data_IF_850786026956
#
_entry.id   IF_850786026956
#
_cell.length_a   1.000
_cell.length_b   1.000
_cell.length_c   1.000
_cell.angle_alpha   90.00
_cell.angle_beta   90.00
_cell.angle_gamma   90.00
#
_symmetry.space_group_name_H-M   'P 1'
#
loop_
_entity.id
_entity.type
_entity.pdbx_description
1 polymer ?
#
# COMPACT_ATOMS: atom_id res chain seq x y z
N UNK A 1 22.02 -29.33 16.63
CA UNK A 1 21.74 -28.63 15.48
C UNK A 1 20.85 -27.25 15.69
N UNK A 2 20.43 -26.60 16.76
CA UNK A 2 20.23 -25.55 17.00
C UNK A 2 21.26 -24.39 17.42
N UNK A 3 22.64 -24.67 17.83
CA UNK A 3 23.68 -23.89 17.86
C UNK A 3 24.60 -23.65 16.98
N UNK A 4 23.91 -23.59 15.58
CA UNK A 4 24.42 -23.36 14.29
C UNK A 4 23.57 -22.01 13.69
N UNK A 5 22.93 -21.30 14.46
CA UNK A 5 21.87 -20.38 13.87
C UNK A 5 22.16 -19.13 15.00
N UNK A 6 23.00 -19.42 16.20
CA UNK A 6 23.23 -18.74 17.19
C UNK A 6 24.77 -17.91 17.81
N UNK A 7 25.78 -18.80 16.77
CA UNK A 7 27.05 -18.49 16.91
C UNK A 7 27.46 -17.48 15.97
N UNK A 8 26.46 -16.40 15.44
CA UNK A 8 27.25 -15.18 14.48
C UNK A 8 27.08 -13.77 15.68
N UNK A 9 27.98 -14.20 16.10
CA UNK A 9 28.95 -13.17 17.24
C UNK A 9 29.38 -12.09 16.03
N UNK A 10 28.31 -11.15 15.33
CA UNK A 10 28.66 -10.17 14.51
C UNK A 10 28.00 -9.18 15.36
N UNK A 11 28.84 -8.52 16.47
CA UNK A 11 28.39 -6.90 16.85
C UNK A 11 27.20 -6.33 15.96
N UNK A 12 26.22 -6.43 16.12
CA UNK A 12 25.28 -5.56 15.60
C UNK A 12 24.80 -6.35 14.16
N UNK A 13 24.15 -7.94 14.76
CA UNK A 13 23.32 -9.01 13.72
C UNK A 13 21.59 -8.30 13.51
N UNK A 14 21.25 -7.78 14.77
CA UNK A 14 20.02 -7.71 14.88
C UNK A 14 19.44 -5.90 13.86
N UNK A 15 20.62 -4.90 13.32
CA UNK A 15 20.70 -3.96 12.26
C UNK A 15 20.66 -4.67 10.91
N UNK A 16 21.57 -5.63 10.68
CA UNK A 16 21.62 -6.31 9.27
C UNK A 16 20.15 -7.39 9.18
N UNK A 17 19.84 -7.91 9.83
CA UNK A 17 18.05 -8.62 10.00
C UNK A 17 17.21 -7.61 10.00
N UNK A 18 17.31 -6.28 10.82
CA UNK A 18 16.03 -5.38 9.97
C UNK A 18 15.99 -4.79 8.90
N UNK A 19 17.35 -4.55 8.22
CA UNK A 19 17.52 -4.25 7.03
C UNK A 19 17.09 -5.02 5.80
N UNK A 20 17.37 -6.35 6.00
CA UNK A 20 16.52 -7.49 5.14
C UNK A 20 15.61 -7.59 5.44
N UNK A 21 15.18 -7.65 6.50
CA UNK A 21 13.29 -7.51 6.85
C UNK A 21 12.77 -6.51 6.46
N UNK A 22 12.85 -5.00 6.43
CA UNK A 22 12.66 -4.35 5.71
C UNK A 22 12.72 -3.94 4.09
N UNK A 23 13.64 -4.86 3.25
CA UNK A 23 13.97 -4.67 2.00
C UNK A 23 13.06 -5.83 1.33
N UNK A 24 12.91 -6.80 2.49
CA UNK A 24 11.79 -7.88 2.11
C UNK A 24 10.57 -7.24 2.13
N UNK A 25 10.11 -6.88 3.22
CA UNK A 25 8.52 -6.19 3.56
C UNK A 25 8.46 -4.88 2.39
N UNK A 26 9.46 -3.98 2.03
CA UNK A 26 9.35 -3.21 0.98
C UNK A 26 8.97 -3.83 -0.59
N UNK A 27 9.86 -4.74 -0.83
CA UNK A 27 9.42 -5.47 -2.12
C UNK A 27 8.32 -6.22 -2.12
N UNK A 28 7.50 -7.06 -1.03
CA UNK A 28 6.36 -7.72 -0.77
C UNK A 28 5.46 -6.80 -1.07
N UNK A 29 5.70 -5.40 -0.41
CA UNK A 29 4.67 -4.62 0.19
C UNK A 29 4.68 -3.90 -1.64
N UNK A 30 5.38 -3.76 -2.07
CA UNK A 30 5.32 -2.69 -4.10
C UNK A 30 4.40 -4.46 -4.69
N UNK A 31 4.42 -5.39 -4.57
CA UNK A 31 4.17 -6.66 -5.04
C UNK A 31 2.20 -6.40 -4.68
N UNK A 32 2.21 -6.38 -3.56
CA UNK A 32 0.88 -6.22 -2.82
C UNK A 32 0.14 -5.41 -3.47
N UNK A 33 1.10 -3.91 -3.76
CA UNK A 33 0.59 -2.41 -3.89
C UNK A 33 0.15 -2.23 -5.30
N UNK A 34 0.69 -3.33 -5.93
CA UNK A 34 0.68 -2.80 -7.42
C UNK A 34 -0.79 -2.91 -7.95
N UNK A 35 -1.67 -3.96 -8.10
CA UNK A 35 -3.12 -4.13 -7.95
C UNK A 35 -3.82 -3.18 -7.41
N UNK A 36 -3.78 -2.38 -6.38
CA UNK A 36 -4.75 -1.39 -5.82
C UNK A 36 -4.64 -0.03 -6.83
N UNK A 37 -3.17 0.48 -7.22
CA UNK A 37 -2.77 1.16 -8.15
C UNK A 37 -3.89 1.27 -9.13
N UNK A 38 -3.57 0.05 -10.15
CA UNK A 38 -4.44 -0.38 -11.25
C UNK A 38 -5.94 -0.25 -11.08
N UNK A 39 -6.34 -0.65 -9.76
CA UNK A 39 -8.18 -0.71 -9.23
C UNK A 39 -8.38 0.28 -9.23
N UNK A 40 -7.67 1.84 -8.85
CA UNK A 40 -7.76 2.98 -8.20
C UNK A 40 -8.14 3.91 -9.64
N UNK A 41 -6.95 3.47 -10.51
CA UNK A 41 -6.94 4.65 -11.74
C UNK A 41 -7.94 4.14 -12.47
N UNK A 42 -8.31 2.73 -13.07
CA UNK A 42 -9.60 1.86 -13.36
C UNK A 42 -10.68 2.83 -12.92
N UNK A 43 -10.80 2.91 -11.49
CA UNK A 43 -12.06 3.67 -10.68
C UNK A 43 -12.03 5.01 -11.58
N UNK A 44 -11.03 5.72 -11.43
CA UNK A 44 -11.59 7.08 -11.44
C UNK A 44 -11.99 7.43 -13.16
N UNK A 45 -11.10 6.32 -13.85
CA UNK A 45 -11.67 6.39 -14.98
C UNK A 45 -13.41 5.90 -15.33
N UNK A 46 -13.38 4.94 -14.90
CA UNK A 46 -15.09 4.39 -14.82
C UNK A 46 -16.05 5.88 -14.16
N UNK A 47 -15.37 6.81 -13.09
CA UNK A 47 -16.53 7.38 -12.34
C UNK A 47 -16.10 8.41 -13.42
N UNK A 48 -15.14 9.47 -13.92
CA UNK A 48 -15.35 10.05 -15.23
C UNK A 48 -15.92 9.83 -16.64
N UNK A 49 -15.89 8.40 -16.86
CA UNK A 49 -17.11 8.01 -18.00
C UNK A 49 -18.64 8.26 -17.50
N UNK A 50 -18.68 7.84 -16.20
CA UNK A 50 -19.74 8.56 -16.12
C UNK A 50 -20.62 9.26 -15.52
N UNK A 51 -19.95 10.55 -15.14
CA UNK A 51 -19.82 12.10 -15.30
C UNK A 51 -20.22 12.83 -16.60
N UNK A 52 -19.29 12.11 -17.40
CA UNK A 52 -20.00 12.91 -18.51
C UNK A 52 -20.63 12.47 -19.42
N UNK A 53 -21.11 10.99 -19.38
CA UNK A 53 -22.43 10.53 -19.91
C UNK A 53 -23.37 11.24 -19.10
N UNK A 54 -23.57 12.02 -18.10
CA UNK A 54 -24.73 12.35 -17.24
C UNK A 54 -24.82 13.96 -18.00
N UNK A 55 -23.08 14.44 -17.94
CA UNK A 55 -23.26 15.71 -18.74
C UNK A 55 -23.67 15.81 -20.07
N UNK A 56 -23.06 14.81 -21.07
CA UNK A 56 -23.92 14.63 -22.09
C UNK A 56 -25.29 14.44 -22.13
N UNK A 57 -26.02 13.85 -21.33
CA UNK A 57 -27.26 13.29 -21.39
C UNK A 57 -28.27 14.59 -20.87
N UNK A 58 -27.31 15.62 -19.93
CA UNK A 58 -27.94 16.89 -19.52
C UNK A 58 -28.01 17.56 -20.78
N UNK A 59 -27.12 17.82 -21.39
CA UNK A 59 -26.88 18.82 -22.69
C UNK A 59 -28.01 18.08 -23.85
N UNK A 60 -28.05 16.93 -23.66
CA UNK A 60 -28.75 16.69 -24.95
C UNK A 60 -30.32 15.97 -24.33
N UNK A 61 -30.76 16.78 -23.45
CA UNK A 61 -32.00 16.60 -22.40
C UNK A 61 -33.21 17.08 -23.37
N UNK A 62 -33.69 17.45 -24.14
CA UNK A 62 -34.46 18.28 -24.99
C UNK A 62 -34.58 17.18 -26.34
N UNK A 63 -33.65 16.83 -27.05
CA UNK A 63 -33.66 15.73 -27.96
C UNK A 63 -33.65 14.19 -27.62
N UNK A 64 -33.18 13.77 -26.41
CA UNK A 64 -33.61 12.69 -25.75
C UNK A 64 -35.26 12.57 -24.97
N UNK A 65 -35.90 13.55 -24.99
CA UNK A 65 -37.55 13.97 -24.91
C UNK A 65 -38.23 13.57 -25.54
N UNK A 66 -37.44 14.42 -27.47
CA UNK A 66 -38.04 14.33 -28.08
C UNK A 66 -38.64 12.94 -29.17
N UNK A 67 -37.74 12.09 -28.63
CA UNK A 67 -37.22 10.80 -29.51
C UNK A 67 -38.21 9.50 -28.46
N UNK A 68 -38.59 10.36 -27.07
CA UNK A 68 -38.99 9.49 -26.18
C UNK A 68 -37.62 8.20 -25.87
N UNK A 69 -36.18 8.49 -25.75
CA UNK A 69 -35.41 8.08 -25.94
C UNK A 69 -34.65 7.89 -24.20
N UNK A 70 -35.82 8.27 -23.05
CA UNK A 70 -35.38 7.90 -21.83
C UNK A 70 -35.03 6.21 -20.81
N UNK A 71 -35.98 5.51 -21.98
CA UNK A 71 -35.44 4.31 -21.65
C UNK A 71 -34.10 3.86 -21.87
N UNK A 72 -33.62 4.42 -23.27
CA UNK A 72 -32.40 4.08 -23.43
C UNK A 72 -30.95 4.11 -22.68
N UNK A 73 -31.60 5.50 -22.35
CA UNK A 73 -30.21 6.05 -21.73
C UNK A 73 -30.53 5.60 -20.29
N UNK A 74 -31.20 5.30 -19.66
CA UNK A 74 -31.81 4.47 -18.31
C UNK A 74 -30.84 3.06 -18.15
N UNK A 75 -30.98 2.52 -19.79
CA UNK A 75 -30.39 1.15 -19.65
C UNK A 75 -28.54 1.54 -19.85
N UNK A 76 -28.23 3.16 -20.48
CA UNK A 76 -26.73 3.07 -20.82
C UNK A 76 -25.96 3.44 -19.41
N UNK A 77 -26.77 4.66 -19.06
CA UNK A 77 -26.48 4.35 -17.50
C UNK A 77 -26.17 3.53 -16.16
N UNK A 78 -26.80 2.22 -16.63
CA UNK A 78 -26.98 1.17 -15.56
C UNK A 78 -25.69 1.07 -15.82
N UNK A 79 -25.35 0.55 -17.17
CA UNK A 79 -24.06 -0.13 -17.72
C UNK A 79 -23.03 0.33 -17.28
N UNK A 80 -23.27 1.61 -17.11
CA UNK A 80 -21.83 2.69 -16.74
C UNK A 80 -21.76 2.42 -15.45
N UNK A 81 -23.22 2.30 -14.30
CA UNK A 81 -22.69 2.16 -13.14
C UNK A 81 -22.44 1.16 -12.67
N UNK A 82 -22.98 -0.03 -13.46
CA UNK A 82 -22.37 -1.84 -13.41
C UNK A 82 -20.67 -1.58 -13.40
N UNK A 83 -20.24 -1.03 -14.67
CA UNK A 83 -19.06 -0.90 -14.63
C UNK A 83 -17.67 -0.20 -13.04
N UNK A 84 -18.63 0.99 -12.80
CA UNK A 84 -18.39 1.44 -11.66
C UNK A 84 -18.48 0.31 -10.29
N UNK A 85 -19.08 -0.05 -10.43
CA UNK A 85 -19.35 -1.57 -9.08
C UNK A 85 -18.44 -2.20 -9.36
N UNK A 86 -18.28 -3.02 -10.50
CA UNK A 86 -17.05 -4.36 -10.93
C UNK A 86 -15.79 -3.47 -9.92
N UNK A 87 -14.89 -2.31 -10.83
CA UNK A 87 -14.26 -1.96 -10.32
C UNK A 87 -13.77 -1.46 -9.18
N UNK A 88 -14.95 -1.20 -8.47
CA UNK A 88 -14.73 -1.22 -6.75
C UNK A 88 -14.83 -2.21 -6.34
N UNK A 89 -15.07 -2.97 -6.44
CA UNK A 89 -15.10 -4.26 -6.12
C UNK A 89 -13.75 -4.98 -6.27
N UNK A 90 -12.93 -4.81 -7.04
CA UNK A 90 -11.68 -5.31 -7.53
C UNK A 90 -11.12 -3.98 -6.29
N UNK A 91 -11.06 -3.11 -6.41
CA UNK A 91 -10.33 -1.88 -5.58
C UNK A 91 -10.61 -2.78 -4.35
N UNK A 92 -11.58 -2.68 -3.67
CA UNK A 92 -11.61 -3.11 -2.26
C UNK A 92 -11.30 -4.14 -1.54
N UNK A 93 -11.28 -5.20 -2.66
CA UNK A 93 -10.19 -6.38 -2.46
C UNK A 93 -9.16 -6.29 -2.46
N UNK A 94 -8.61 -5.63 -3.64
CA UNK A 94 -7.32 -5.37 -3.54
C UNK A 94 -6.94 -4.32 -2.21
N UNK A 95 -7.55 -3.58 -1.57
CA UNK A 95 -7.42 -3.10 -0.21
C UNK A 95 -7.34 -3.86 1.16
N UNK A 96 -7.85 -4.87 0.66
CA UNK A 96 -8.02 -6.19 1.76
C UNK A 96 -6.77 -6.47 1.98
N UNK A 97 -6.00 -7.15 0.90
CA UNK A 97 -5.35 -7.50 0.80
C UNK A 97 -3.36 -6.67 1.40
N UNK A 98 -3.74 -5.78 0.98
CA UNK A 98 -2.86 -4.49 1.54
C UNK A 98 -3.30 -4.29 3.17
N UNK A 99 -4.64 -4.48 3.80
CA UNK A 99 -5.00 -4.57 4.98
C UNK A 99 -3.95 -5.54 5.62
N UNK A 100 -4.82 -7.09 4.90
CA UNK A 100 -4.24 -8.19 5.78
C UNK A 100 -3.18 -8.21 5.89
N UNK A 101 -1.93 -7.45 4.73
CA UNK A 101 -0.42 -7.61 4.52
C UNK A 101 -0.04 -6.42 5.96
N UNK A 102 -0.44 -5.59 5.82
CA UNK A 102 0.41 -4.70 6.48
C UNK A 102 0.12 -4.80 8.30
N UNK A 103 -1.34 -5.37 8.39
CA UNK A 103 -1.53 -5.83 9.63
C UNK A 103 -0.74 -6.97 10.35
N UNK A 104 -0.21 -8.43 9.33
CA UNK A 104 0.41 -9.19 9.50
C UNK A 104 1.77 -8.77 9.81
N UNK A 105 2.21 -7.90 8.77
CA UNK A 105 3.86 -7.48 9.11
C UNK A 105 3.96 -6.65 10.23
N UNK A 106 3.44 -6.22 10.61
CA UNK A 106 2.85 -5.10 11.79
C UNK A 106 2.99 -5.87 13.48
N UNK A 107 2.29 -6.72 12.77
CA UNK A 107 2.37 -8.42 14.29
C UNK A 107 3.83 -8.94 14.14
N UNK A 108 4.33 -9.14 12.63
CA UNK A 108 5.67 -10.07 13.22
C UNK A 108 6.30 -8.89 13.03
N UNK A 109 6.50 -7.46 13.04
CA UNK A 109 7.57 -6.60 13.17
C UNK A 109 7.72 -6.64 15.18
N UNK A 110 6.55 -6.70 15.86
CA UNK A 110 6.70 -6.76 17.16
C UNK A 110 6.92 -8.08 17.64
N UNK A 111 6.89 -9.16 16.77
CA UNK A 111 6.90 -10.68 17.76
C UNK A 111 8.52 -10.73 17.29
N UNK A 112 8.66 -10.58 16.10
CA UNK A 112 10.13 -11.08 15.60
C UNK A 112 11.24 -10.76 16.41
N UNK A 113 11.64 -9.44 16.71
CA UNK A 113 12.63 -8.76 18.15
C UNK A 113 12.85 -9.77 18.94
N UNK A 114 11.67 -9.79 19.63
CA UNK A 114 11.44 -10.73 20.87
C UNK A 114 12.10 -12.12 20.58
N UNK A 115 11.06 -13.23 19.64
CA UNK A 115 11.74 -14.49 19.51
C UNK A 115 12.96 -14.31 19.18
N UNK A 116 14.03 -13.59 18.18
CA UNK A 116 15.03 -13.69 18.24
C UNK A 116 15.96 -13.45 19.22
N UNK A 117 15.38 -12.54 20.46
CA UNK A 117 16.25 -12.11 21.64
C UNK A 117 15.86 -12.83 22.67
N UNK A 118 14.43 -13.74 22.94
CA UNK A 118 14.48 -14.83 23.52
C UNK A 118 15.20 -15.60 24.39
N UNK A 119 16.19 -16.63 23.22
CA UNK A 119 17.09 -17.43 23.82
C UNK A 119 18.21 -16.55 24.82
N UNK A 120 18.55 -15.76 24.21
CA UNK A 120 19.50 -14.91 24.98
C UNK A 120 18.93 -14.27 26.39
N UNK A 121 17.57 -13.93 26.62
CA UNK A 121 16.81 -13.73 28.19
C UNK A 121 17.03 -14.86 28.49
N UNK A 122 16.48 -16.25 28.06
CA UNK A 122 16.12 -17.46 28.84
C UNK A 122 17.65 -17.69 29.48
N UNK A 123 18.99 -17.96 28.49
CA UNK A 123 20.26 -18.19 29.00
C UNK A 123 20.92 -16.95 30.83
N UNK A 124 19.77 -15.82 30.55
CA UNK A 124 20.51 -14.95 31.43
C UNK A 124 21.00 -13.68 31.15
N UNK A 125 21.99 -14.02 29.77
CA UNK A 125 22.97 -13.13 28.84
C UNK A 125 22.16 -11.62 28.54
N UNK A 126 20.62 -11.31 29.05
CA UNK A 126 20.37 -10.29 28.82
C UNK A 126 18.77 -9.76 30.12
N UNK A 127 18.64 -8.97 30.64
CA UNK A 127 17.70 -8.45 31.38
C UNK A 127 16.22 -8.43 30.33
N UNK A 128 15.17 -8.46 31.11
CA UNK A 128 13.99 -8.21 30.47
C UNK A 128 13.95 -6.81 29.62
N UNK A 129 14.69 -6.11 30.57
CA UNK A 129 14.76 -4.63 30.07
C UNK A 129 15.29 -4.42 28.70
N UNK A 130 16.43 -4.78 28.83
CA UNK A 130 17.31 -5.09 27.51
C UNK A 130 16.67 -5.47 26.52
N UNK A 131 15.76 -6.66 26.26
CA UNK A 131 15.28 -7.25 25.31
C UNK A 131 14.20 -6.29 24.79
N UNK A 132 13.58 -5.80 25.91
CA UNK A 132 12.31 -5.05 25.58
C UNK A 132 12.98 -3.95 24.97
N UNK A 133 13.78 -3.03 25.22
CA UNK A 133 14.75 -1.84 24.91
C UNK A 133 15.13 -2.71 22.93
N UNK A 134 15.73 -3.63 22.92
CA UNK A 134 16.33 -4.32 21.80
C UNK A 134 15.19 -4.55 20.41
N UNK A 135 13.71 -5.04 20.88
CA UNK A 135 12.78 -5.15 20.27
C UNK A 135 11.77 -3.52 19.43
N UNK A 136 11.76 -2.82 20.62
CA UNK A 136 11.67 -1.21 20.29
C UNK A 136 12.65 -0.55 19.60
N UNK A 137 13.87 -0.47 19.58
CA UNK A 137 15.12 -0.44 18.90
C UNK A 137 14.64 -1.02 17.17
N UNK A 138 14.46 -1.82 16.85
CA UNK A 138 14.34 -2.97 15.85
C UNK A 138 12.96 -2.40 15.08
N UNK A 139 11.66 -2.21 16.11
CA UNK A 139 10.45 -1.57 15.38
C UNK A 139 11.19 -0.48 14.83
N UNK A 140 11.66 0.77 15.75
CA UNK A 140 11.79 2.06 15.12
C UNK A 140 13.00 1.62 14.14
N UNK A 141 13.44 1.12 14.19
CA UNK A 141 14.60 1.17 12.26
C UNK A 141 14.01 0.32 11.05
N UNK A 142 13.03 -0.39 11.48
CA UNK A 142 11.89 -1.15 10.35
C UNK A 142 10.76 0.04 9.72
N UNK A 143 10.61 1.05 10.82
CA UNK A 143 9.47 2.03 10.34
C UNK A 143 10.37 3.18 9.72
N UNK A 144 11.51 3.78 10.31
CA UNK A 144 12.19 4.43 9.60
C UNK A 144 12.91 4.09 8.18
N UNK A 145 13.36 2.47 7.68
CA UNK A 145 13.69 2.10 6.69
C UNK A 145 12.09 2.13 5.61
N UNK A 146 11.20 1.26 6.19
CA UNK A 146 9.80 1.69 5.23
C UNK A 146 9.42 2.86 4.95
N UNK A 147 9.63 4.39 5.85
CA UNK A 147 9.71 5.48 5.36
C UNK A 147 9.24 6.14 3.77
N UNK A 148 10.48 5.39 3.55
CA UNK A 148 10.42 5.68 1.75
C UNK A 148 9.23 5.15 0.87
N UNK A 149 9.38 3.78 1.13
CA UNK A 149 8.15 3.12 0.64
C UNK A 149 6.66 3.70 0.46
N UNK A 150 6.61 3.78 1.83
CA UNK A 150 5.19 4.17 2.46
C UNK A 150 4.95 5.80 1.68
N UNK A 151 6.00 6.70 1.27
CA UNK A 151 6.08 7.87 0.71
C UNK A 151 6.49 7.98 -0.38
N UNK A 152 5.89 7.20 -1.35
CA UNK A 152 6.64 6.52 -2.80
C UNK A 152 5.66 7.97 -3.35
N UNK A 153 3.98 7.81 -3.30
CA UNK A 153 3.09 8.45 -4.08
C UNK A 153 3.63 9.67 -3.78
N UNK A 154 3.59 10.15 -2.44
CA UNK A 154 4.17 11.76 -2.23
C UNK A 154 5.49 12.24 -2.87
N UNK A 155 6.98 11.45 -3.08
CA UNK A 155 7.91 11.89 -3.79
C UNK A 155 7.40 11.84 -5.49
N UNK A 156 6.46 10.86 -5.46
CA UNK A 156 6.83 10.82 -7.26
C UNK A 156 5.85 12.25 -7.62
N UNK A 157 4.60 12.86 -6.90
CA UNK A 157 3.97 14.24 -6.91
C UNK A 157 4.92 15.20 -6.60
N UNK A 158 6.02 14.87 -5.76
CA UNK A 158 6.85 16.08 -5.71
C UNK A 158 7.77 16.35 -6.71
N UNK A 159 8.41 15.25 -7.17
CA UNK A 159 9.23 15.11 -8.69
C UNK A 159 8.09 15.51 -9.73
N UNK A 160 7.24 15.29 -10.06
CA UNK A 160 6.49 15.57 -11.05
C UNK A 160 6.04 17.10 -11.03
N UNK A 161 6.11 18.03 -9.91
CA UNK A 161 5.77 19.11 -9.76
C UNK A 161 7.34 19.86 -9.94
N UNK A 162 8.21 19.36 -9.48
CA UNK A 162 9.06 19.57 -9.48
C UNK A 162 9.87 20.03 -11.07
N UNK A 163 9.91 18.90 -11.70
CA UNK A 163 10.25 18.60 -13.24
C UNK A 163 8.91 19.59 -14.38
N UNK A 164 7.75 19.93 -13.86
CA UNK A 164 6.77 21.29 -14.20
C UNK A 164 7.56 22.56 -14.08
N UNK A 165 8.02 23.15 -13.26
CA UNK A 165 8.63 24.31 -12.68
C UNK A 165 10.27 24.01 -13.57
N UNK A 166 10.71 23.14 -13.43
CA UNK A 166 11.73 23.34 -14.43
C UNK A 166 11.92 23.43 -15.77
N UNK A 167 10.66 22.69 -16.28
CA UNK A 167 10.27 22.80 -18.36
C UNK A 167 9.89 24.07 -18.35
N UNK A 168 9.37 25.09 -16.77
CA UNK A 168 8.83 26.41 -17.54
C UNK A 168 9.96 27.83 -17.21
N UNK A 169 11.05 27.46 -16.73
CA UNK A 169 12.74 27.92 -16.57
C UNK A 169 13.58 27.90 -18.13
N UNK A 170 12.94 26.99 -18.59
CA UNK A 170 13.74 26.86 -20.06
C UNK A 170 12.85 27.26 -20.94
#
# INVERSE_FOLDING_TARGET
>A
TVDFIFEFNLHGHLVWIAVIYAGLASWLGWLVGTPLTRATNANQTAEANFRSGLIDARENSQAIALIQGESFEKKRFRGLFDQIREVWSLQTTAWQYILAFSTGYGLLSMAFPILVSSPRYISGAITLGALMQSAQAFQEMASALSWPVNNLASIALWRASVERVLNLIK
#
